data_IF_688251984049
#
_entry.id   IF_688251984049
#
_cell.length_a   1.000
_cell.length_b   1.000
_cell.length_c   1.000
_cell.angle_alpha   90.00
_cell.angle_beta   90.00
_cell.angle_gamma   90.00
#
_symmetry.space_group_name_H-M   'P 1'
#
loop_
_entity.id
_entity.type
_entity.pdbx_description
1 polymer ?
#
# COMPACT_ATOMS: atom_id res chain seq x y z
N UNK A 1 36.66 36.87 45.76
CA UNK A 1 35.47 37.41 44.64
C UNK A 1 34.75 35.88 43.68
N UNK A 2 33.32 35.77 44.26
CA UNK A 2 33.26 34.50 43.80
C UNK A 2 32.00 34.92 42.46
N UNK A 3 32.48 34.10 41.45
CA UNK A 3 31.85 33.99 40.48
C UNK A 3 30.83 33.25 40.46
N UNK A 4 29.60 33.49 40.15
CA UNK A 4 28.02 33.23 40.08
C UNK A 4 28.17 32.02 39.05
N UNK A 5 27.62 30.46 38.90
CA UNK A 5 27.02 30.31 38.28
C UNK A 5 25.95 30.23 38.05
N UNK A 6 25.46 30.39 36.76
CA UNK A 6 23.93 30.65 36.27
C UNK A 6 23.87 28.87 35.74
N UNK A 7 22.52 28.57 36.24
CA UNK A 7 21.75 27.18 36.07
C UNK A 7 21.23 27.35 34.26
N UNK A 8 22.02 26.10 33.94
CA UNK A 8 21.51 25.85 32.55
C UNK A 8 20.26 25.49 32.05
N UNK A 9 20.11 25.59 30.85
CA UNK A 9 19.30 25.97 29.96
C UNK A 9 17.92 24.68 29.90
N UNK A 10 17.02 24.92 29.80
CA UNK A 10 15.82 23.88 29.53
C UNK A 10 15.86 23.66 28.62
N UNK A 11 15.84 22.71 28.68
CA UNK A 11 14.92 21.86 27.34
C UNK A 11 14.27 21.86 27.05
N UNK A 12 13.80 22.21 25.56
CA UNK A 12 12.33 22.36 25.45
C UNK A 12 12.33 20.94 24.34
N UNK A 13 11.61 19.95 25.31
CA UNK A 13 11.01 19.42 24.31
C UNK A 13 9.97 19.81 23.94
N UNK A 14 9.64 20.01 22.77
CA UNK A 14 8.77 20.06 22.26
C UNK A 14 7.84 18.58 22.57
N UNK A 15 6.70 18.72 23.32
CA UNK A 15 5.74 18.33 23.57
C UNK A 15 5.07 18.08 22.11
N UNK A 16 5.52 16.99 21.42
CA UNK A 16 3.67 17.09 20.22
C UNK A 16 3.15 15.96 20.83
N UNK A 17 1.84 17.02 21.45
CA UNK A 17 0.25 16.61 21.42
C UNK A 17 0.27 16.04 20.06
N UNK A 18 0.90 14.30 20.01
CA UNK A 18 0.09 13.86 18.65
C UNK A 18 -1.22 13.18 19.38
N UNK A 19 -2.13 13.54 18.60
CA UNK A 19 -3.59 13.36 18.79
C UNK A 19 -3.44 11.36 18.37
N UNK A 20 -4.01 10.45 19.44
CA UNK A 20 -4.04 9.12 19.14
C UNK A 20 -4.91 8.50 17.92
N UNK A 21 -5.19 9.63 17.08
CA UNK A 21 -6.05 9.28 16.02
C UNK A 21 -5.12 9.89 14.84
N UNK A 22 -3.98 9.89 14.82
CA UNK A 22 -3.14 10.29 13.38
C UNK A 22 -2.30 9.69 13.22
N UNK A 23 -1.82 8.02 13.87
CA UNK A 23 -0.79 7.31 13.57
C UNK A 23 -0.65 7.02 12.38
N UNK A 24 -0.61 7.65 11.43
CA UNK A 24 0.31 6.95 9.76
C UNK A 24 1.32 6.50 9.45
N UNK A 25 0.65 4.97 9.19
CA UNK A 25 1.78 4.33 8.97
C UNK A 25 2.06 4.40 7.31
N UNK A 26 3.83 4.35 6.93
CA UNK A 26 3.88 4.00 5.93
C UNK A 26 4.72 2.71 5.32
N UNK A 27 4.16 2.00 4.34
CA UNK A 27 5.56 0.72 3.69
C UNK A 27 5.87 1.19 2.84
N UNK A 28 6.75 0.60 2.28
CA UNK A 28 7.97 0.60 1.05
C UNK A 28 8.42 -0.69 0.86
N UNK A 29 8.01 -0.88 -0.03
CA UNK A 29 8.98 -2.55 -0.94
C UNK A 29 9.37 -1.58 -1.98
N UNK A 30 10.28 -2.36 -2.57
CA UNK A 30 11.45 -2.57 -3.46
C UNK A 30 11.64 -4.10 -3.93
N UNK A 31 11.93 -4.61 -5.20
CA UNK A 31 12.15 -5.29 -5.77
C UNK A 31 12.67 -5.45 -7.40
N UNK A 32 13.04 -6.15 -7.52
CA UNK A 32 13.76 -6.51 -8.98
C UNK A 32 13.71 -8.14 -9.36
N UNK A 33 12.91 -8.16 -10.65
CA UNK A 33 12.19 -9.00 -11.26
C UNK A 33 12.52 -9.31 -12.83
N UNK A 34 12.30 -10.68 -13.10
CA UNK A 34 12.97 -11.15 -14.32
C UNK A 34 10.97 -11.26 -14.87
N UNK A 35 10.21 -10.29 -14.86
CA UNK A 35 9.25 -9.92 -15.41
C UNK A 35 8.91 -8.71 -16.06
N UNK A 36 8.44 -8.50 -17.14
CA UNK A 36 8.14 -7.14 -17.81
C UNK A 36 7.42 -5.97 -16.35
N UNK A 37 7.56 -5.05 -16.68
CA UNK A 37 6.73 -3.93 -16.64
C UNK A 37 5.63 -3.93 -16.83
N UNK A 38 4.71 -3.95 -18.33
CA UNK A 38 3.97 -4.53 -19.04
C UNK A 38 2.94 -5.81 -18.35
N UNK A 39 3.92 -6.52 -17.81
CA UNK A 39 3.10 -8.20 -17.08
C UNK A 39 2.62 -7.52 -15.61
N UNK A 40 3.45 -6.99 -14.84
CA UNK A 40 3.43 -6.28 -13.46
C UNK A 40 2.15 -5.41 -13.42
N UNK A 41 2.19 -4.39 -14.19
CA UNK A 41 1.21 -3.32 -14.43
C UNK A 41 -0.21 -3.99 -14.33
N UNK A 42 -0.18 -5.12 -15.38
CA UNK A 42 -1.24 -6.00 -16.27
C UNK A 42 -1.92 -6.45 -14.69
N UNK A 43 -1.01 -7.41 -14.32
CA UNK A 43 -1.63 -7.85 -13.00
C UNK A 43 -2.13 -7.27 -11.34
N UNK A 44 -1.55 -5.97 -11.07
CA UNK A 44 -2.11 -4.91 -10.41
C UNK A 44 -2.87 -4.20 -10.36
N UNK A 45 -3.34 -4.18 -11.86
CA UNK A 45 -4.69 -3.20 -12.28
C UNK A 45 -5.57 -4.53 -12.96
N UNK A 46 -4.92 -5.97 -12.70
CA UNK A 46 -6.62 -7.05 -12.81
C UNK A 46 -7.29 -7.29 -11.29
N UNK A 47 -7.82 -6.34 -10.77
CA UNK A 47 -8.42 -6.38 -9.64
C UNK A 47 -9.44 -7.81 -9.33
N UNK A 48 -10.47 -7.82 -10.50
CA UNK A 48 -11.13 -8.56 -10.17
C UNK A 48 -10.68 -10.39 -9.94
N UNK A 49 -9.35 -10.48 -10.18
CA UNK A 49 -8.57 -11.78 -9.78
C UNK A 49 -7.91 -11.53 -8.81
N UNK A 50 -7.68 -10.75 -8.15
CA UNK A 50 -6.97 -10.57 -6.46
C UNK A 50 -7.89 -11.66 -5.33
N UNK A 51 -9.04 -12.50 -5.32
CA UNK A 51 -9.57 -13.33 -4.19
C UNK A 51 -9.08 -14.56 -4.59
N UNK A 52 -8.24 -14.81 -5.80
CA UNK A 52 -7.54 -16.16 -6.50
C UNK A 52 -6.40 -16.34 -5.62
N UNK A 53 -5.30 -15.17 -5.62
CA UNK A 53 -4.36 -14.94 -4.76
C UNK A 53 -3.76 -14.28 -3.55
N UNK A 54 -5.04 -13.14 -3.53
CA UNK A 54 -4.59 -12.90 -2.05
C UNK A 54 -5.45 -13.64 -0.44
N UNK A 55 -4.55 -14.37 0.18
CA UNK A 55 -6.06 -15.30 0.98
C UNK A 55 -6.47 -14.32 1.94
N UNK A 56 -6.14 -13.22 2.42
CA UNK A 56 -7.27 -12.26 3.04
C UNK A 56 -8.05 -11.39 1.97
N UNK A 57 -8.12 -11.15 1.01
CA UNK A 57 -8.89 -10.70 -0.39
C UNK A 57 -10.47 -12.25 -0.63
N UNK A 58 -11.62 -11.84 0.09
CA UNK A 58 -12.51 -12.74 -0.24
C UNK A 58 -13.35 -11.67 -0.99
N UNK A 59 -13.10 -10.64 -1.35
CA UNK A 59 -14.15 -10.02 -2.86
C UNK A 59 -13.34 -9.22 -3.04
N UNK A 60 -13.52 -9.04 -4.87
CA UNK A 60 -12.91 -7.59 -5.44
C UNK A 60 -13.82 -7.51 -6.66
N UNK A 61 -14.26 -6.07 -6.68
CA UNK A 61 -14.79 -5.83 -8.28
C UNK A 61 -14.36 -4.55 -8.71
N UNK A 62 -14.79 -3.81 -9.92
CA UNK A 62 -14.97 -2.80 -10.66
C UNK A 62 -15.58 -2.18 -10.56
N UNK A 63 -15.63 -1.18 -9.88
CA UNK A 63 -17.14 -0.41 -9.56
C UNK A 63 -17.56 0.60 -11.01
N UNK A 64 -16.94 1.22 -11.41
CA UNK A 64 -16.27 2.04 -12.55
C UNK A 64 -15.21 1.67 -13.00
N UNK A 65 -15.27 1.83 -14.57
CA UNK A 65 -14.16 2.74 -14.87
C UNK A 65 -14.23 4.01 -15.74
N UNK A 66 -13.24 4.97 -15.47
CA UNK A 66 -12.66 5.72 -16.09
C UNK A 66 -11.39 6.17 -17.07
N UNK A 67 -11.33 7.27 -17.93
CA UNK A 67 -10.94 7.38 -18.48
C UNK A 67 -9.16 7.09 -18.77
N UNK A 68 -8.86 7.25 -17.51
CA UNK A 68 -7.13 7.72 -16.81
C UNK A 68 -7.36 6.11 -15.90
N UNK A 69 -8.40 5.27 -15.31
CA UNK A 69 -8.17 4.22 -14.48
C UNK A 69 -9.70 3.43 -14.16
N UNK A 70 -9.71 3.63 -12.98
CA UNK A 70 -10.50 2.78 -12.17
C UNK A 70 -11.08 2.99 -10.87
N UNK A 71 -12.26 2.58 -10.55
CA UNK A 71 -12.63 2.90 -9.33
C UNK A 71 -12.78 1.12 -8.63
N UNK A 72 -12.15 0.65 -7.67
CA UNK A 72 -12.05 -0.60 -7.46
C UNK A 72 -12.68 -0.50 -5.93
N UNK A 73 -13.37 -1.84 -5.29
CA UNK A 73 -13.52 -1.77 -4.13
C UNK A 73 -12.97 -3.55 -3.73
N UNK A 74 -12.71 -3.52 -2.46
CA UNK A 74 -11.76 -4.77 -2.44
C UNK A 74 -12.20 -5.17 -0.84
N UNK A 75 -12.62 -6.49 -0.94
CA UNK A 75 -13.34 -6.86 0.49
C UNK A 75 -11.96 -7.87 1.46
N UNK A 76 -11.75 -7.48 2.38
CA UNK A 76 -11.51 -8.15 3.43
C UNK A 76 -11.72 -9.24 4.44
N UNK A 77 -11.45 -10.24 4.35
CA UNK A 77 -11.60 -10.65 6.05
C UNK A 77 -10.47 -11.22 6.70
N UNK A 78 -10.16 -10.93 7.96
CA UNK A 78 -9.38 -10.66 8.64
C UNK A 78 -9.62 -11.48 9.87
N UNK A 79 -9.57 -12.85 10.23
CA UNK A 79 -9.22 -13.15 11.69
C UNK A 79 -11.08 -13.24 11.84
N UNK A 80 -11.82 -13.69 11.38
CA UNK A 80 -13.19 -13.18 11.06
C UNK A 80 -14.11 -12.00 11.01
N UNK A 81 -13.12 -11.04 11.03
CA UNK A 81 -13.42 -9.87 10.77
C UNK A 81 -13.53 -9.52 9.26
N UNK A 82 -14.81 -8.76 8.78
CA UNK A 82 -14.75 -8.27 7.06
C UNK A 82 -14.85 -7.02 7.24
N UNK A 83 -14.01 -6.79 6.52
CA UNK A 83 -14.35 -4.83 5.98
C UNK A 83 -13.81 -5.08 4.51
N UNK A 84 -14.44 -4.14 3.82
CA UNK A 84 -14.15 -3.60 2.54
C UNK A 84 -13.63 -1.75 2.26
N UNK A 85 -12.37 -1.66 1.51
CA UNK A 85 -12.66 -0.64 1.67
C UNK A 85 -12.77 -0.17 -0.53
N UNK A 86 -13.07 0.97 -1.27
CA UNK A 86 -12.77 1.60 -2.38
C UNK A 86 -11.79 2.42 -2.38
N UNK A 87 -11.33 2.26 -3.67
CA UNK A 87 -10.06 3.29 -4.31
C UNK A 87 -10.44 3.54 -5.71
N UNK A 88 -9.83 4.77 -5.81
CA UNK A 88 -10.11 5.58 -7.59
C UNK A 88 -8.56 5.16 -7.79
N UNK A 89 -8.02 4.61 -8.51
CA UNK A 89 -7.34 4.05 -9.29
C UNK A 89 -6.45 4.93 -10.08
N UNK A 90 -5.83 5.66 -10.36
CA UNK A 90 -5.06 6.53 -11.84
C UNK A 90 -4.17 5.46 -12.30
N UNK A 91 -4.05 4.85 -13.79
CA UNK A 91 -3.13 4.19 -14.07
C UNK A 91 -2.37 5.42 -15.06
N UNK A 92 -1.01 5.07 -15.16
CA UNK A 92 0.01 5.48 -16.52
C UNK A 92 0.49 4.09 -16.94
N UNK A 93 0.36 4.11 -18.25
CA UNK A 93 0.03 2.63 -18.75
C UNK A 93 1.31 1.73 -18.61
N UNK A 94 1.89 0.68 -18.44
CA UNK A 94 3.29 0.05 -17.94
C UNK A 94 3.70 0.84 -16.55
N UNK A 95 3.53 1.99 -16.08
CA UNK A 95 4.65 2.85 -15.69
C UNK A 95 4.08 2.74 -13.91
N UNK A 96 2.76 3.04 -13.59
CA UNK A 96 2.42 3.67 -12.27
C UNK A 96 1.09 3.13 -12.41
N UNK A 97 0.98 2.69 -10.62
CA UNK A 97 -0.77 3.26 -9.97
C UNK A 97 -0.61 3.26 -8.96
N UNK A 98 -1.53 4.66 -9.02
CA UNK A 98 -1.89 5.21 -8.02
C UNK A 98 -3.47 4.83 -7.31
N UNK A 99 -3.15 4.83 -6.06
CA UNK A 99 -4.21 4.45 -5.18
C UNK A 99 -4.63 5.51 -4.37
N UNK A 100 -6.35 6.29 -4.09
CA UNK A 100 -6.61 7.08 -3.23
C UNK A 100 -7.81 6.79 -2.27
N UNK A 101 -8.29 6.60 -1.62
CA UNK A 101 -9.28 6.04 -0.56
C UNK A 101 -10.67 6.75 -1.12
N UNK A 102 -11.33 6.21 -1.31
CA UNK A 102 -13.08 6.78 -1.88
C UNK A 102 -13.29 6.37 -0.28
N UNK A 103 -13.64 5.23 0.52
CA UNK A 103 -14.83 4.65 0.92
C UNK A 103 -13.89 3.82 2.14
N UNK A 104 -14.14 3.77 2.99
CA UNK A 104 -13.67 2.38 3.68
C UNK A 104 -13.24 2.60 5.49
N UNK A 105 -12.92 1.92 6.12
CA UNK A 105 -12.66 1.67 7.57
C UNK A 105 -11.09 2.49 8.13
N UNK A 106 -10.44 3.47 6.56
CA UNK A 106 -9.28 4.25 7.01
C UNK A 106 -9.96 5.63 7.10
N UNK A 107 -8.99 6.36 7.78
CA UNK A 107 -8.86 8.00 7.86
C UNK A 107 -8.35 8.50 6.80
N UNK A 108 -7.34 7.33 6.56
CA UNK A 108 -6.27 7.98 4.99
C UNK A 108 -6.08 6.69 4.53
N UNK A 109 -5.87 6.57 3.66
CA UNK A 109 -5.55 5.62 2.27
C UNK A 109 -4.99 6.20 1.02
N UNK A 110 -3.55 5.87 0.86
CA UNK A 110 -2.81 6.57 -0.19
C UNK A 110 -1.98 5.30 -0.67
N UNK A 111 -1.91 4.81 -2.29
CA UNK A 111 -1.02 3.71 -2.49
C UNK A 111 0.33 4.45 -3.59
N UNK A 112 0.68 3.85 -4.18
CA UNK A 112 1.57 4.07 -5.46
C UNK A 112 2.37 2.92 -5.88
N UNK A 113 2.12 2.59 -7.08
CA UNK A 113 2.99 1.29 -7.80
C UNK A 113 3.79 1.86 -8.67
N UNK A 114 4.98 1.54 -8.95
CA UNK A 114 6.09 1.97 -9.91
C UNK A 114 6.83 1.12 -10.48
N UNK A 115 6.72 0.91 -11.71
CA UNK A 115 7.30 0.33 -13.03
C UNK A 115 8.59 0.69 -13.54
N UNK A 116 9.33 -0.11 -13.30
CA UNK A 116 10.52 1.34 -13.79
C UNK A 116 11.36 -0.61 -15.14
N UNK A 117 11.16 -0.35 -16.04
CA UNK A 117 11.63 -1.55 -17.20
C UNK A 117 12.94 -1.79 -16.91
N UNK A 118 13.56 -2.22 -16.94
CA UNK A 118 15.52 -2.67 -16.40
C UNK A 118 15.64 -2.92 -18.04
N UNK A 119 17.54 -2.22 -18.01
CA UNK A 119 17.84 -1.90 -19.36
C UNK A 119 17.39 -1.51 -20.63
N UNK A 120 17.45 -1.69 -21.90
CA UNK A 120 16.71 -1.34 -22.99
C UNK A 120 15.36 -1.64 -23.01
N UNK A 121 14.99 -1.87 -22.33
CA UNK A 121 13.42 -2.59 -22.82
C UNK A 121 13.34 -3.75 -23.10
N UNK A 122 14.02 -4.47 -23.90
CA UNK A 122 13.98 -5.84 -24.41
C UNK A 122 14.00 -7.08 -24.03
N UNK A 123 14.70 -6.65 -22.46
CA UNK A 123 14.88 -7.65 -21.46
C UNK A 123 13.23 -7.52 -20.49
N UNK A 124 12.78 -9.09 -20.08
CA UNK A 124 11.75 -9.65 -19.20
C UNK A 124 12.12 -9.12 -18.18
N UNK A 125 12.71 -7.84 -17.40
CA UNK A 125 12.95 -7.68 -16.22
C UNK A 125 12.86 -5.29 -16.16
N UNK A 126 12.30 -5.85 -14.58
CA UNK A 126 11.62 -4.62 -14.13
C UNK A 126 12.20 -4.42 -12.83
N UNK A 127 11.88 -3.17 -12.31
CA UNK A 127 11.87 -2.70 -10.84
C UNK A 127 10.67 -2.65 -10.42
N UNK A 128 10.12 -3.49 -9.50
CA UNK A 128 8.69 -2.76 -9.21
C UNK A 128 8.74 -2.09 -7.42
N UNK A 129 8.43 -0.86 -7.21
CA UNK A 129 8.48 -0.15 -6.08
C UNK A 129 6.78 0.06 -5.92
N UNK A 130 6.67 -0.10 -4.14
CA UNK A 130 5.12 -0.19 -3.58
C UNK A 130 5.23 0.68 -3.01
N UNK A 131 4.70 1.78 -2.43
CA UNK A 131 4.57 2.85 -1.21
C UNK A 131 3.18 2.45 -0.88
N UNK A 132 2.55 2.25 0.36
CA UNK A 132 1.53 2.72 0.51
C UNK A 132 1.50 3.31 2.29
N UNK A 133 0.57 4.64 2.22
CA UNK A 133 0.67 5.52 3.72
C UNK A 133 -0.63 5.09 4.34
N UNK A 134 -0.86 4.75 5.36
CA UNK A 134 -2.39 4.29 5.57
C UNK A 134 -2.73 4.79 7.17
N UNK A 135 -4.13 4.91 7.87
CA UNK A 135 -4.33 5.55 9.40
C UNK A 135 -5.85 4.64 9.40
N UNK A 136 -6.52 4.19 10.17
CA UNK A 136 -7.11 3.89 10.65
C UNK A 136 -8.64 4.89 10.91
N UNK A 137 -9.71 4.67 10.98
CA UNK A 137 -10.80 6.12 11.40
C UNK A 137 -10.99 5.29 12.70
N UNK A 138 -10.98 4.47 13.67
CA UNK A 138 -10.94 4.34 14.87
C UNK A 138 -9.85 3.68 15.25
N UNK A 139 -9.45 4.22 16.65
CA UNK A 139 -8.61 3.22 17.57
C UNK A 139 -8.59 1.79 17.68
N UNK A 140 -10.09 1.16 18.05
CA UNK A 140 -10.49 -0.29 17.87
C UNK A 140 -10.15 -0.58 17.03
N UNK A 141 -10.53 0.05 15.52
CA UNK A 141 -10.00 -0.92 14.55
C UNK A 141 -8.33 -0.87 14.02
N UNK A 142 -7.72 0.41 14.68
CA UNK A 142 -6.40 0.20 14.89
C UNK A 142 -6.24 -0.90 15.40
N UNK A 143 -6.24 -1.00 16.75
CA UNK A 143 -5.93 -2.02 17.91
C UNK A 143 -6.16 -3.93 17.08
N UNK A 144 -7.26 -4.01 16.71
CA UNK A 144 -7.54 -5.22 16.11
C UNK A 144 -7.34 -5.88 14.56
N UNK A 145 -7.16 -4.44 13.90
CA UNK A 145 -6.76 -5.10 12.62
C UNK A 145 -5.82 -4.23 12.16
N UNK A 146 -5.32 -3.62 12.57
CA UNK A 146 -3.84 -2.77 12.33
C UNK A 146 -2.75 -4.53 12.43
N UNK A 147 -1.99 -4.99 13.46
CA UNK A 147 -0.95 -5.72 13.12
C UNK A 147 -1.39 -6.70 12.26
N UNK A 148 -2.55 -7.03 11.58
CA UNK A 148 -2.48 -8.00 10.82
C UNK A 148 -2.43 -7.08 9.28
N UNK A 149 -3.09 -6.21 9.59
CA UNK A 149 -2.68 -5.15 7.93
C UNK A 149 -1.69 -4.97 7.12
N UNK A 150 -1.03 -4.67 8.93
CA UNK A 150 0.94 -3.96 8.18
C UNK A 150 1.07 -5.15 8.05
N UNK A 151 0.77 -6.54 8.31
CA UNK A 151 1.63 -7.84 7.84
C UNK A 151 1.10 -8.20 6.37
N UNK A 152 -0.36 -7.64 5.53
CA UNK A 152 -0.55 -8.17 4.29
C UNK A 152 0.34 -7.11 3.57
N UNK A 153 0.10 -5.39 4.57
CA UNK A 153 0.62 -4.73 3.32
C UNK A 153 1.99 -4.87 2.97
N UNK A 154 2.64 -5.77 4.23
CA UNK A 154 4.29 -5.64 4.05
C UNK A 154 4.63 -6.78 3.03
N UNK A 155 3.53 -8.04 2.70
CA UNK A 155 3.49 -8.96 1.71
C UNK A 155 2.83 -9.03 0.95
N UNK A 156 2.28 -7.78 0.47
CA UNK A 156 1.97 -7.90 -0.74
C UNK A 156 2.30 -7.59 -2.25
N UNK A 157 3.62 -7.29 -2.13
CA UNK A 157 4.98 -7.20 -3.58
C UNK A 157 4.98 -8.81 -3.52
N UNK A 158 5.60 -9.47 -2.06
CA UNK A 158 5.89 -11.03 -2.47
C UNK A 158 4.99 -11.71 -2.87
N UNK A 159 3.19 -11.07 -2.75
CA UNK A 159 2.39 -12.43 -3.47
C UNK A 159 1.49 -11.55 -4.99
N UNK A 160 2.26 -10.52 -5.11
CA UNK A 160 1.74 -10.35 -6.94
C UNK A 160 3.53 -10.87 -7.92
N UNK A 161 4.60 -10.78 -7.09
CA UNK A 161 5.44 -11.64 -7.80
C UNK A 161 5.67 -13.22 -7.89
N UNK A 162 4.37 -13.60 -6.72
CA UNK A 162 4.69 -15.13 -7.01
C UNK A 162 3.37 -15.35 -7.81
N UNK A 163 2.33 -13.99 -8.13
CA UNK A 163 1.32 -14.85 -8.47
C UNK A 163 2.06 -14.97 -10.67
N UNK A 164 3.13 -13.50 -10.98
CA UNK A 164 3.52 -13.38 -11.59
C UNK A 164 4.28 -14.99 -12.47
N UNK A 165 4.74 -14.94 -11.38
CA UNK A 165 5.74 -16.56 -11.39
C UNK A 165 4.43 -18.03 -12.35
N UNK A 166 3.61 -17.32 -11.28
CA UNK A 166 2.54 -18.46 -11.75
C UNK A 166 1.68 -18.46 -13.00
N UNK A 167 1.69 -17.12 -13.37
CA UNK A 167 0.79 -16.85 -14.37
C UNK A 167 1.64 -16.83 -15.82
N UNK A 168 2.94 -16.37 -15.70
CA UNK A 168 4.02 -15.91 -16.87
C UNK A 168 4.92 -16.95 -16.95
N UNK A 169 5.44 -17.67 -15.85
CA UNK A 169 6.79 -18.77 -15.75
C UNK A 169 7.55 -17.80 -15.37
N UNK A 170 8.64 -18.35 -15.27
CA UNK A 170 9.75 -17.79 -14.63
C UNK A 170 10.81 -18.29 -15.79
#
# INVERSE_FOLDING_TARGET
MAAKKLPGGVSNEAFCLESPLDCMKTIQKSVLLWHSAHQMFALVTDVHHYPQFLPWCDHSEVIELTDVGMVAKVGMSISGLRQSFTTRNTHVNDRQVLMALVDGPFSHLEGCWDFTPLGDGSQRACKVEFRLSYGFSSQTLATLVGPVFDKIAGSLVDAFVKRADQVYGV
#
